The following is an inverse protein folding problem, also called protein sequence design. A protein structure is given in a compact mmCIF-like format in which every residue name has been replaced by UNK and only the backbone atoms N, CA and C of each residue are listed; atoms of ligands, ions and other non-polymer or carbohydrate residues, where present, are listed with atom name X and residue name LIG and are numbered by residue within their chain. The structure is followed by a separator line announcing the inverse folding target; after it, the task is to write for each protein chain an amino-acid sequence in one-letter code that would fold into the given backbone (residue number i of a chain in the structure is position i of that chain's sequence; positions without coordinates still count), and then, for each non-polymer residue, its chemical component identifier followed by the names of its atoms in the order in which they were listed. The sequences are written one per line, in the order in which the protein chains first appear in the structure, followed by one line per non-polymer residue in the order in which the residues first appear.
data_IF_413664438442
#
_entry.id   IF_413664438442
#
_cell.length_a   1.000
_cell.length_b   1.000
_cell.length_c   1.000
_cell.angle_alpha   90.00
_cell.angle_beta   90.00
_cell.angle_gamma   90.00
#
_symmetry.space_group_name_H-M   'P 1'
#
loop_
_entity.id
_entity.type
_entity.pdbx_description
1 polymer ?
#
# COMPACT_ATOMS: atom_id res chain seq x y z
N UNK A 1 6.92 -21.66 9.51
CA UNK A 1 5.75 -21.02 9.08
C UNK A 1 5.34 -19.54 9.18
N UNK A 2 4.53 -19.12 8.19
CA UNK A 2 4.15 -17.89 7.93
C UNK A 2 3.28 -17.09 8.42
N UNK A 3 3.18 -15.74 8.94
CA UNK A 3 1.97 -15.09 9.13
C UNK A 3 2.12 -14.00 8.24
N UNK A 4 0.94 -13.74 7.62
CA UNK A 4 0.33 -12.86 6.88
C UNK A 4 -0.29 -11.66 7.33
N UNK A 5 -0.40 -10.26 6.52
CA UNK A 5 -1.23 -9.34 6.66
C UNK A 5 -1.49 -8.37 5.53
N UNK A 6 -2.91 -9.38 5.16
CA UNK A 6 -2.76 -9.39 3.52
C UNK A 6 -2.39 -10.13 3.21
N UNK A 7 -1.99 -9.49 2.17
CA UNK A 7 -0.59 -9.78 1.23
C UNK A 7 0.96 -9.47 1.55
N UNK A 8 1.41 -8.90 3.01
CA UNK A 8 2.42 -8.96 3.39
C UNK A 8 2.82 -9.62 4.15
N UNK A 9 3.90 -10.45 3.77
CA UNK A 9 4.57 -11.39 4.51
C UNK A 9 4.89 -10.31 5.70
N UNK A 10 4.10 -10.93 7.43
CA UNK A 10 4.35 -9.85 8.58
C UNK A 10 5.78 -11.17 9.13
N UNK A 11 5.68 -12.00 9.28
CA UNK A 11 6.65 -13.10 9.97
C UNK A 11 6.52 -14.38 9.89
N UNK A 12 7.49 -14.48 9.37
CA UNK A 12 7.92 -16.39 9.68
C UNK A 12 8.88 -16.96 10.56
N UNK A 13 8.48 -17.73 11.50
CA UNK A 13 8.88 -18.63 12.09
C UNK A 13 10.14 -19.74 11.67
N UNK A 14 10.89 -20.01 11.99
CA UNK A 14 12.53 -20.66 11.79
C UNK A 14 12.82 -21.68 13.13
N UNK A 15 13.78 -22.52 12.49
CA UNK A 15 14.35 -23.43 14.06
C UNK A 15 15.27 -22.20 14.53
N UNK A 16 15.65 -21.64 13.73
CA UNK A 16 16.97 -19.85 14.58
C UNK A 16 16.32 -19.03 14.75
N UNK A 17 14.93 -18.89 14.78
CA UNK A 17 14.65 -17.78 15.42
C UNK A 17 13.06 -17.51 14.49
N UNK A 18 12.45 -16.54 15.48
CA UNK A 18 10.93 -15.45 14.53
C UNK A 18 11.71 -14.14 13.86
N UNK A 19 11.26 -14.68 12.76
CA UNK A 19 11.85 -12.64 12.26
C UNK A 19 10.16 -12.14 11.78
N UNK A 20 10.23 -10.98 11.99
CA UNK A 20 9.24 -9.85 11.63
C UNK A 20 9.75 -8.46 10.43
N UNK A 21 8.64 -8.60 9.80
CA UNK A 21 8.89 -7.68 9.14
C UNK A 21 7.96 -6.43 9.30
N UNK A 22 9.08 -5.50 9.05
CA UNK A 22 7.78 -3.84 8.90
C UNK A 22 8.26 -3.34 7.47
N UNK A 23 7.44 -2.44 7.04
CA UNK A 23 7.17 -2.01 5.58
C UNK A 23 7.19 -0.44 6.00
N UNK A 24 7.78 0.59 5.23
CA UNK A 24 7.85 1.81 4.72
C UNK A 24 6.74 2.28 5.10
N UNK A 25 5.23 1.73 4.43
CA UNK A 25 4.11 1.91 4.27
C UNK A 25 3.30 1.01 4.41
N UNK A 26 1.81 0.95 5.10
CA UNK A 26 1.01 -0.24 5.05
C UNK A 26 0.48 -0.24 3.76
N UNK A 27 0.64 0.42 2.48
CA UNK A 27 0.12 -0.16 1.27
C UNK A 27 2.06 -0.34 0.25
N UNK A 28 3.11 -0.30 0.89
CA UNK A 28 3.94 -0.22 0.45
C UNK A 28 4.82 -2.20 0.26
N UNK A 29 5.20 -2.73 -0.51
CA UNK A 29 6.15 -3.56 -0.37
C UNK A 29 7.69 -3.89 0.09
N UNK A 30 8.03 -2.48 -0.27
CA UNK A 30 9.12 -1.85 0.35
C UNK A 30 9.71 -2.60 1.80
N UNK A 31 10.45 -3.82 2.38
CA UNK A 31 11.02 -3.59 3.66
C UNK A 31 11.57 -2.49 3.88
N UNK A 32 11.47 -2.42 5.33
CA UNK A 32 12.03 -1.16 6.20
C UNK A 32 13.40 -2.01 7.11
N UNK A 33 12.52 -2.89 8.32
CA UNK A 33 13.14 -3.18 9.19
C UNK A 33 12.94 -4.78 8.83
N UNK A 34 13.76 -5.67 10.26
CA UNK A 34 13.78 -6.85 10.05
C UNK A 34 13.87 -7.52 11.73
N UNK A 35 13.12 -7.57 12.55
CA UNK A 35 13.11 -8.16 14.18
C UNK A 35 13.34 -9.34 14.16
N UNK A 36 14.33 -9.99 14.33
CA UNK A 36 14.45 -11.39 14.57
C UNK A 36 14.84 -12.04 15.98
N UNK A 37 13.95 -12.72 16.49
CA UNK A 37 13.60 -13.13 18.18
C UNK A 37 14.45 -14.44 18.32
N UNK A 38 15.31 -14.87 18.96
CA UNK A 38 15.90 -16.01 18.83
C UNK A 38 16.40 -16.12 20.53
N UNK A 39 16.78 -17.54 20.81
CA UNK A 39 17.43 -17.74 21.82
C UNK A 39 18.78 -18.00 21.89
N UNK A 40 19.84 -17.73 22.26
CA UNK A 40 21.47 -18.08 22.26
C UNK A 40 21.16 -18.99 23.19
N UNK A 41 22.70 -20.22 22.50
CA UNK A 41 22.98 -20.96 23.56
C UNK A 41 22.87 -21.12 25.14
N UNK A 42 23.21 -19.91 25.35
CA UNK A 42 23.05 -19.79 26.96
C UNK A 42 21.21 -20.26 27.64
N UNK A 43 20.05 -20.25 26.32
CA UNK A 43 18.71 -20.43 26.35
C UNK A 43 18.05 -18.52 26.70
N UNK A 44 19.00 -17.65 26.65
CA UNK A 44 18.66 -16.10 26.98
C UNK A 44 17.57 -15.84 25.47
N UNK A 45 16.75 -15.20 25.82
CA UNK A 45 16.04 -14.61 24.49
C UNK A 45 16.65 -13.22 24.28
N UNK A 46 16.89 -13.39 22.98
CA UNK A 46 18.04 -12.00 22.20
C UNK A 46 16.79 -11.50 21.08
N UNK A 47 17.39 -10.55 21.09
CA UNK A 47 16.42 -9.72 19.69
C UNK A 47 17.65 -9.14 19.01
N UNK A 48 17.83 -9.03 17.33
CA UNK A 48 18.34 -8.50 16.84
C UNK A 48 17.78 -7.45 15.79
N UNK A 49 17.54 -6.37 15.35
CA UNK A 49 16.98 -5.26 14.40
C UNK A 49 17.96 -5.33 13.07
N UNK A 50 17.71 -5.44 12.40
CA UNK A 50 18.55 -5.26 11.06
C UNK A 50 17.92 -4.19 9.93
N UNK A 51 18.29 -2.98 9.33
CA UNK A 51 17.60 -2.63 8.90
C UNK A 51 17.76 -2.85 7.33
N UNK A 52 17.17 -2.30 5.99
CA UNK A 52 17.06 -2.93 4.49
C UNK A 52 17.11 -1.37 4.07
N UNK A 53 18.25 -1.18 3.05
CA UNK A 53 18.76 -0.60 2.25
C UNK A 53 18.10 -1.20 0.75
N UNK A 54 16.96 -0.46 0.23
CA UNK A 54 16.52 -0.70 -0.71
C UNK A 54 16.91 -0.12 -1.90
N UNK A 55 17.08 -0.53 -3.63
CA UNK A 55 17.04 0.17 -5.02
C UNK A 55 15.84 1.07 -4.83
N UNK A 56 15.79 1.95 -6.04
CA UNK A 56 14.74 2.38 -6.85
C UNK A 56 13.46 1.93 -6.96
N UNK A 57 13.46 0.95 -7.19
CA UNK A 57 12.26 0.27 -6.79
C UNK A 57 12.12 -0.71 -5.48
N UNK A 58 12.21 -0.87 -4.79
CA UNK A 58 12.18 -1.38 -3.29
C UNK A 58 12.73 -2.63 -3.42
N UNK A 59 14.00 -3.03 -3.69
CA UNK A 59 14.77 -4.72 -3.89
C UNK A 59 15.72 -4.32 -2.48
N UNK A 60 16.19 -4.79 -1.64
CA UNK A 60 16.73 -5.01 -0.91
C UNK A 60 18.26 -4.89 -1.91
N UNK A 61 19.04 -4.45 -1.28
CA UNK A 61 20.30 -4.23 -1.66
C UNK A 61 21.72 -4.53 -0.98
N UNK A 62 21.02 -4.11 0.53
CA UNK A 62 22.05 -3.86 2.02
C UNK A 62 20.85 -4.51 2.55
N UNK A 63 21.60 -4.71 4.13
CA UNK A 63 21.15 -4.71 5.11
C UNK A 63 22.28 -4.14 6.23
N UNK A 64 21.66 -3.61 7.31
CA UNK A 64 22.59 -2.95 8.34
C UNK A 64 22.28 -3.30 10.00
N UNK A 65 23.14 -3.51 10.70
CA UNK A 65 22.51 -3.85 12.56
C UNK A 65 21.79 -2.33 12.62
N UNK A 66 21.30 -1.83 13.79
CA UNK A 66 21.18 -1.27 14.69
C UNK A 66 22.15 -0.40 15.02
N UNK A 67 23.62 -0.81 14.85
CA UNK A 67 24.44 0.44 15.14
C UNK A 67 24.95 1.17 13.43
N UNK A 68 24.35 0.52 12.25
CA UNK A 68 24.96 1.23 11.15
C UNK A 68 26.27 -0.22 10.38
N UNK A 69 25.99 -1.06 11.11
CA UNK A 69 27.20 -2.30 10.46
C UNK A 69 26.81 -2.81 9.47
N UNK A 70 27.55 -2.97 8.44
CA UNK A 70 26.86 -3.48 7.26
C UNK A 70 26.84 -5.42 7.50
N UNK A 71 25.68 -5.81 7.24
CA UNK A 71 25.06 -7.29 7.80
C UNK A 71 25.24 -8.03 6.74
N UNK A 72 24.86 -7.91 5.38
CA UNK A 72 24.28 -8.34 4.15
C UNK A 72 24.45 -7.32 3.51
N UNK A 73 24.60 -8.05 2.06
CA UNK A 73 24.95 -7.42 0.84
C UNK A 73 24.89 -8.43 -0.21
N UNK A 74 23.55 -7.74 -1.27
CA UNK A 74 23.29 -8.47 -2.52
C UNK A 74 23.57 -7.61 -4.04
N UNK A 75 24.00 -8.32 -4.89
CA UNK A 75 23.70 -8.28 -6.25
C UNK A 75 22.71 -9.16 -6.93
N UNK A 76 22.17 -8.37 -7.97
CA UNK A 76 21.05 -8.97 -9.00
C UNK A 76 21.18 -9.23 -10.19
N UNK A 77 20.85 -10.23 -11.24
CA UNK A 77 20.36 -10.23 -12.68
C UNK A 77 19.32 -9.30 -12.85
N UNK A 78 19.56 -8.82 -14.15
CA UNK A 78 18.61 -7.88 -14.48
C UNK A 78 16.72 -8.41 -14.27
N UNK A 79 16.33 -9.80 -14.03
CA UNK A 79 15.23 -10.47 -13.75
C UNK A 79 15.41 -11.15 -12.36
N UNK A 80 16.31 -10.37 -11.50
CA UNK A 80 16.21 -10.21 -10.05
C UNK A 80 16.60 -11.62 -9.33
N UNK A 81 17.40 -12.09 -9.65
CA UNK A 81 17.91 -13.44 -9.81
C UNK A 81 19.18 -12.67 -8.91
N UNK A 82 19.15 -13.44 -7.12
CA UNK A 82 20.32 -13.20 -6.35
C UNK A 82 21.36 -13.81 -7.24
N UNK A 83 22.74 -12.68 -7.99
CA UNK A 83 24.16 -13.03 -8.39
C UNK A 83 24.84 -13.36 -7.45
N UNK A 84 24.96 -12.44 -6.65
CA UNK A 84 26.22 -12.73 -5.31
C UNK A 84 25.38 -12.21 -4.31
N UNK A 85 25.56 -12.86 -2.96
CA UNK A 85 25.56 -12.51 -1.44
C UNK A 85 26.65 -12.54 -0.58
N UNK A 86 26.82 -11.71 -0.10
CA UNK A 86 28.02 -11.57 0.85
C UNK A 86 26.91 -11.40 2.18
N UNK A 87 26.84 -12.59 3.21
CA UNK A 87 26.86 -12.54 4.59
C UNK A 87 28.05 -11.79 5.25
N UNK A 88 28.02 -10.95 5.76
CA UNK A 88 29.17 -10.14 6.87
C UNK A 88 29.21 -11.13 8.29
N UNK A 89 27.84 -11.40 8.57
CA UNK A 89 27.13 -11.86 9.78
C UNK A 89 27.06 -13.34 9.62
N UNK A 90 27.23 -14.31 10.19
CA UNK A 90 26.59 -15.95 10.25
C UNK A 90 25.16 -15.75 9.86
N UNK A 91 24.59 -15.00 11.10
CA UNK A 91 23.23 -14.59 11.24
C UNK A 91 22.28 -13.98 10.07
N UNK A 92 23.09 -13.55 9.15
CA UNK A 92 22.32 -12.22 8.32
C UNK A 92 20.97 -13.50 7.49
N UNK A 93 19.71 -13.16 7.86
CA UNK A 93 18.76 -13.56 6.63
C UNK A 93 18.00 -12.74 5.96
N UNK A 94 18.34 -12.82 4.48
CA UNK A 94 17.34 -11.86 3.59
C UNK A 94 16.40 -12.59 2.74
N UNK A 95 15.53 -12.99 2.70
CA UNK A 95 14.33 -13.86 1.76
C UNK A 95 13.84 -12.77 0.44
N UNK A 96 13.71 -11.62 0.48
CA UNK A 96 12.96 -10.86 -0.24
C UNK A 96 14.15 -11.14 -1.75
N UNK A 97 12.72 -10.54 -2.74
CA UNK A 97 13.77 -10.42 -3.91
C UNK A 97 12.96 -9.15 -4.45
N UNK A 98 12.17 -9.60 -6.07
CA UNK A 98 11.88 -8.21 -6.58
C UNK A 98 10.35 -7.99 -5.27
N UNK A 99 9.68 -6.61 -6.11
CA UNK A 99 8.83 -6.56 -4.96
C UNK A 99 7.69 -7.57 -4.64
N UNK A 100 7.63 -7.71 -3.07
CA UNK A 100 6.90 -8.72 -2.29
C UNK A 100 7.35 -10.52 -2.89
N UNK A 101 8.47 -10.74 -3.66
CA UNK A 101 8.69 -11.61 -4.14
C UNK A 101 9.91 -12.34 -2.58
N UNK A 102 9.28 -13.38 -2.27
CA UNK A 102 9.96 -14.11 -1.56
C UNK A 102 10.69 -15.74 -1.99
N UNK A 103 12.63 -15.72 -1.87
CA UNK A 103 12.62 -16.76 -2.27
C UNK A 103 12.57 -18.02 -1.21
N UNK A 104 12.10 -19.06 -2.56
CA UNK A 104 12.21 -20.56 -2.15
C UNK A 104 13.34 -20.84 -2.20
N UNK A 105 14.30 -21.09 -1.23
CA UNK A 105 15.51 -22.07 -1.50
C UNK A 105 15.47 -23.38 -1.86
N UNK A 106 14.07 -24.36 -1.83
CA UNK A 106 14.39 -25.63 -1.95
C UNK A 106 13.64 -25.33 -3.33
N UNK A 107 13.18 -24.98 -4.19
CA UNK A 107 12.64 -24.93 -5.42
C UNK A 107 13.72 -24.23 -6.21
N UNK A 108 14.30 -22.86 -5.72
CA UNK A 108 15.09 -21.83 -6.47
C UNK A 108 13.87 -21.05 -7.10
N UNK A 109 12.65 -21.07 -6.88
CA UNK A 109 11.76 -19.72 -7.89
C UNK A 109 11.22 -19.13 -6.18
N UNK A 110 10.85 -18.11 -6.72
CA UNK A 110 10.48 -16.93 -5.69
C UNK A 110 8.86 -16.62 -5.60
N UNK A 111 8.56 -17.35 -4.67
CA UNK A 111 7.03 -16.69 -4.33
C UNK A 111 6.55 -15.55 -4.64
N UNK A 112 5.50 -15.00 -5.51
CA UNK A 112 5.05 -14.43 -5.85
C UNK A 112 3.66 -14.00 -5.22
N UNK A 113 3.01 -14.60 -4.23
CA UNK A 113 1.66 -14.10 -3.47
C UNK A 113 0.65 -14.91 -4.37
N UNK A 114 0.44 -14.77 -6.09
CA UNK A 114 -0.41 -15.55 -6.54
C UNK A 114 0.02 -16.75 -7.43
N UNK A 115 1.13 -16.25 -7.65
CA UNK A 115 1.87 -16.68 -8.70
C UNK A 115 3.73 -17.31 -8.24
N UNK A 116 4.41 -18.18 -8.61
CA UNK A 116 5.71 -18.52 -8.47
C UNK A 116 6.69 -18.24 -9.98
N UNK A 117 7.34 -17.56 -9.42
CA UNK A 117 8.63 -16.89 -10.98
C UNK A 117 9.59 -17.25 -10.41
N UNK A 118 10.37 -17.47 -11.84
CA UNK A 118 11.42 -18.12 -12.29
C UNK A 118 12.22 -17.18 -12.82
N UNK A 119 13.33 -16.80 -11.79
CA UNK A 119 14.10 -15.67 -11.95
C UNK A 119 15.38 -15.92 -12.90
N UNK A 120 15.52 -16.81 -13.40
CA UNK A 120 16.37 -17.35 -14.34
C UNK A 120 15.66 -16.79 -15.84
N UNK A 121 14.46 -17.05 -16.30
CA UNK A 121 13.91 -17.01 -17.34
C UNK A 121 13.02 -15.35 -17.36
N UNK A 122 12.74 -14.73 -16.24
CA UNK A 122 12.05 -13.77 -16.04
C UNK A 122 10.25 -13.95 -16.22
N UNK A 123 10.12 -14.70 -16.13
CA UNK A 123 8.26 -15.31 -16.40
C UNK A 123 8.01 -15.67 -15.17
N UNK A 124 6.79 -16.04 -15.30
CA UNK A 124 5.95 -16.90 -13.88
C UNK A 124 5.91 -18.47 -14.96
N UNK A 125 5.61 -19.53 -13.46
CA UNK A 125 6.08 -21.19 -13.77
C UNK A 125 4.21 -21.31 -13.95
N UNK A 126 3.02 -20.64 -13.50
CA UNK A 126 2.26 -20.82 -13.65
C UNK A 126 1.59 -19.73 -14.32
N UNK A 127 0.33 -20.08 -14.90
CA UNK A 127 -0.51 -19.55 -15.57
C UNK A 127 -1.14 -18.05 -14.67
N UNK A 128 -1.55 -17.11 -15.43
CA UNK A 128 -2.25 -16.10 -14.29
C UNK A 128 -3.55 -16.67 -14.02
N UNK A 129 -4.03 -16.05 -12.69
CA UNK A 129 -5.55 -16.53 -12.64
C UNK A 129 -6.43 -16.08 -12.74
N UNK A 130 -5.79 -14.62 -13.29
CA UNK A 130 -6.99 -13.51 -13.94
C UNK A 130 -7.09 -13.66 -15.65
N UNK A 131 -6.25 -14.55 -15.86
CA UNK A 131 -6.60 -15.06 -17.12
C UNK A 131 -6.01 -13.81 -18.14
N UNK A 132 -6.65 -13.42 -19.40
CA UNK A 132 -6.38 -12.30 -20.48
C UNK A 132 -6.34 -11.26 -19.58
N UNK A 133 -6.99 -10.76 -18.63
CA UNK A 133 -7.18 -9.52 -17.64
C UNK A 133 -5.91 -9.27 -17.30
N UNK A 134 -5.02 -10.10 -17.30
CA UNK A 134 -3.69 -9.86 -16.65
C UNK A 134 -2.57 -9.28 -17.80
N UNK A 135 -3.09 -9.65 -18.62
CA UNK A 135 -2.01 -9.60 -20.33
C UNK A 135 -2.96 -10.91 -21.12
N UNK A 136 -2.10 -10.65 -22.67
CA UNK A 136 -2.02 -11.53 -23.61
C UNK A 136 -1.37 -12.97 -23.48
N UNK A 137 -0.17 -12.62 -22.99
CA UNK A 137 0.44 -13.44 -22.32
C UNK A 137 0.37 -14.25 -20.88
N UNK A 138 -0.23 -15.21 -20.54
CA UNK A 138 -0.68 -15.58 -19.36
C UNK A 138 0.72 -16.13 -18.22
N UNK A 139 1.54 -16.22 -18.67
CA UNK A 139 3.12 -16.23 -17.82
C UNK A 139 4.09 -15.09 -17.45
N UNK A 140 3.03 -13.70 -18.43
CA UNK A 140 4.40 -12.68 -18.35
C UNK A 140 4.57 -12.16 -17.41
N UNK A 141 5.65 -12.00 -16.32
CA UNK A 141 5.97 -11.19 -15.14
C UNK A 141 6.02 -9.38 -15.37
N UNK A 142 7.32 -8.99 -15.97
CA UNK A 142 7.53 -7.83 -16.16
C UNK A 142 7.83 -7.44 -17.47
N UNK A 143 7.41 -6.22 -17.92
CA UNK A 143 8.50 -5.49 -19.23
C UNK A 143 9.92 -4.92 -18.58
N UNK A 144 10.42 -4.67 -17.59
CA UNK A 144 11.50 -4.27 -17.16
C UNK A 144 11.35 -4.24 -15.74
N UNK A 145 12.25 -4.87 -15.55
CA UNK A 145 12.51 -5.37 -13.85
C UNK A 145 13.24 -4.09 -12.87
N UNK A 146 13.42 -3.35 -13.57
CA UNK A 146 14.41 -1.61 -12.99
C UNK A 146 13.02 -0.82 -13.29
N UNK A 147 11.99 -0.50 -13.75
CA UNK A 147 10.92 0.56 -13.70
C UNK A 147 9.77 -0.43 -13.38
N UNK A 148 9.54 -1.45 -13.19
CA UNK A 148 7.87 -2.27 -13.48
C UNK A 148 7.84 -3.09 -11.82
N UNK A 149 7.01 -3.42 -11.58
CA UNK A 149 6.69 -4.72 -10.31
C UNK A 149 5.61 -4.70 -10.56
N UNK A 150 5.19 -6.45 -10.33
CA UNK A 150 3.64 -6.98 -10.04
C UNK A 150 3.46 -7.89 -8.70
N UNK A 151 3.71 -6.85 -7.29
CA UNK A 151 3.53 -7.37 -6.33
C UNK A 151 3.42 -8.74 -5.70
N UNK A 152 1.46 -8.70 -6.69
CA UNK A 152 0.79 -9.81 -6.40
C UNK A 152 0.84 -10.79 -7.01
N UNK A 153 1.81 -10.50 -8.59
CA UNK A 153 2.05 -11.80 -9.45
C UNK A 153 0.80 -11.92 -9.99
N UNK A 154 -0.05 -11.09 -10.55
CA UNK A 154 -1.32 -11.11 -11.63
C UNK A 154 -1.33 -9.71 -12.74
N UNK A 155 -0.91 -8.65 -12.11
CA UNK A 155 -0.58 -7.27 -13.19
C UNK A 155 0.96 -6.75 -13.16
N UNK A 156 1.76 -6.22 -13.91
CA UNK A 156 2.89 -5.53 -13.99
C UNK A 156 2.48 -4.14 -13.83
N UNK A 157 2.96 -3.44 -12.91
CA UNK A 157 2.47 -1.55 -13.09
C UNK A 157 4.03 -0.73 -13.20
N UNK A 158 4.41 0.25 -13.68
CA UNK A 158 5.41 0.95 -13.32
C UNK A 158 5.85 1.30 -11.91
N UNK A 159 6.80 0.50 -11.27
CA UNK A 159 7.42 1.58 -10.01
C UNK A 159 7.41 3.11 -10.06
N UNK A 160 6.48 3.22 -8.53
CA UNK A 160 7.02 5.10 -8.31
C UNK A 160 8.30 5.39 -8.14
N UNK A 161 8.69 6.58 -8.49
CA UNK A 161 9.96 6.96 -9.17
C UNK A 161 11.00 7.04 -10.15
N UNK A 162 10.26 6.33 -11.17
CA UNK A 162 10.52 6.31 -12.98
C UNK A 162 10.47 8.06 -13.52
N UNK A 163 10.85 8.12 -14.29
CA UNK A 163 11.08 9.61 -15.00
C UNK A 163 9.55 10.01 -16.11
N UNK A 164 8.44 9.20 -15.72
CA UNK A 164 7.33 9.40 -15.92
C UNK A 164 6.34 9.59 -14.26
N UNK A 165 6.96 9.93 -13.43
CA UNK A 165 6.00 9.78 -12.18
C UNK A 165 5.23 11.19 -12.02
N UNK A 166 3.83 10.31 -12.33
CA UNK A 166 2.77 11.64 -11.96
C UNK A 166 2.50 12.61 -10.96
N UNK A 167 3.78 12.43 -10.08
CA UNK A 167 3.79 13.69 -9.25
C UNK A 167 4.32 14.53 -9.57
N UNK A 168 5.56 14.25 -10.67
CA UNK A 168 6.27 15.61 -10.73
C UNK A 168 5.90 16.77 -11.33
N UNK A 169 6.63 17.98 -10.29
CA UNK A 169 5.89 19.14 -10.32
C UNK A 169 4.51 19.08 -10.15
N UNK A 170 3.71 18.31 -9.88
CA UNK A 170 2.57 18.57 -8.62
C UNK A 170 2.36 18.67 -7.30
N UNK A 171 1.88 19.12 -6.60
CA UNK A 171 1.61 19.51 -5.50
C UNK A 171 0.08 18.88 -4.82
N UNK A 172 -0.63 18.21 -5.01
CA UNK A 172 -1.94 17.84 -4.48
C UNK A 172 -1.83 17.99 -2.84
N UNK A 173 -1.01 17.70 -2.15
CA UNK A 173 -0.50 17.51 -1.19
C UNK A 173 -0.81 18.85 -0.14
N UNK A 174 -0.05 20.07 -0.75
CA UNK A 174 0.36 21.12 -0.54
C UNK A 174 -1.08 22.06 -0.65
N UNK A 175 -2.16 21.58 -1.50
CA UNK A 175 -3.14 22.38 -2.25
C UNK A 175 -4.22 21.69 -0.97
N UNK A 176 -4.35 20.55 -1.23
CA UNK A 176 -5.06 19.86 0.30
C UNK A 176 -4.55 20.60 1.44
N UNK A 177 -3.47 20.81 2.12
CA UNK A 177 -3.13 21.42 3.36
C UNK A 177 -3.41 22.83 3.11
N UNK A 178 -3.41 23.92 2.08
CA UNK A 178 -3.78 25.11 1.93
C UNK A 178 -5.72 25.00 2.31
N UNK A 179 -6.35 24.22 2.37
CA UNK A 179 -7.79 24.04 2.17
C UNK A 179 -7.91 23.97 4.04
N UNK A 180 -6.96 23.40 4.31
CA UNK A 180 -7.31 23.09 5.86
C UNK A 180 -7.08 24.15 7.07
N UNK A 181 -7.41 24.30 8.36
CA UNK A 181 -6.68 25.42 9.30
C UNK A 181 -7.86 26.41 8.90
N UNK A 182 -8.82 26.15 8.37
CA UNK A 182 -9.86 27.20 8.81
C UNK A 182 -10.89 26.35 10.45
N UNK A 183 -11.08 27.13 11.12
CA UNK A 183 -12.13 26.56 12.49
C UNK A 183 -12.75 26.06 12.24
N UNK A 184 -12.98 25.23 11.66
CA UNK A 184 -14.44 24.31 11.13
C UNK A 184 -13.38 23.13 11.04
N UNK A 185 -12.62 22.64 10.34
CA UNK A 185 -11.48 21.84 10.19
C UNK A 185 -9.94 21.60 10.78
N UNK A 186 -9.74 21.74 11.48
CA UNK A 186 -8.73 21.47 12.74
C UNK A 186 -7.96 20.33 11.67
N UNK A 187 -8.02 19.74 11.26
CA UNK A 187 -7.03 19.46 10.28
C UNK A 187 -6.64 18.07 9.99
N UNK A 188 -5.74 17.62 9.70
CA UNK A 188 -5.44 15.74 9.03
C UNK A 188 -3.67 15.83 9.89
N UNK A 189 -3.45 14.59 9.51
CA UNK A 189 -1.62 14.23 9.87
C UNK A 189 -0.88 14.82 8.24
N UNK A 190 0.03 15.14 8.84
CA UNK A 190 0.82 15.44 7.30
C UNK A 190 0.60 15.37 6.18
N UNK A 191 -0.11 15.54 5.06
CA UNK A 191 -0.08 15.54 3.50
C UNK A 191 1.06 14.98 3.05
N UNK A 192 1.09 13.88 1.77
CA UNK A 192 2.34 13.53 1.11
C UNK A 192 1.47 13.18 0.14
N UNK A 193 2.52 13.79 -1.03
CA UNK A 193 2.07 13.40 -2.46
C UNK A 193 2.35 11.80 -2.40
N UNK A 194 1.68 11.31 -3.28
CA UNK A 194 1.48 10.08 -3.64
C UNK A 194 0.50 9.38 -4.80
N UNK A 195 0.98 8.18 -6.12
CA UNK A 195 0.26 8.27 -6.90
C UNK A 195 -0.82 7.20 -6.82
N UNK A 196 -2.03 7.39 -7.26
CA UNK A 196 -2.92 6.19 -7.17
C UNK A 196 -3.00 6.27 -8.62
N UNK A 197 -2.29 4.45 -8.58
CA UNK A 197 -2.31 3.37 -10.04
C UNK A 197 -3.65 3.51 -10.60
N UNK A 198 -3.84 3.66 -11.79
CA UNK A 198 -5.10 2.99 -12.76
C UNK A 198 -5.38 1.56 -12.22
N UNK A 199 -6.63 1.48 -11.65
CA UNK A 199 -7.42 0.44 -11.70
C UNK A 199 -7.57 0.38 -9.91
N UNK A 200 -7.09 1.13 -9.56
CA UNK A 200 -7.18 1.80 -7.78
C UNK A 200 -8.79 2.05 -7.69
N UNK A 201 -9.66 1.21 -6.80
CA UNK A 201 -10.69 1.34 -6.24
C UNK A 201 -11.10 2.52 -5.09
N UNK A 202 -11.97 3.38 -5.63
CA UNK A 202 -11.92 4.85 -4.39
C UNK A 202 -13.50 4.77 -4.28
N UNK A 203 -13.60 4.71 -2.71
CA UNK A 203 -15.12 5.14 -2.41
C UNK A 203 -15.37 6.60 -1.79
N UNK A 204 -16.25 7.60 -2.21
CA UNK A 204 -16.74 8.40 -1.68
C UNK A 204 -18.51 8.56 -0.81
N UNK A 205 -18.76 9.50 -0.06
CA UNK A 205 -19.68 9.21 0.14
C UNK A 205 -20.98 9.92 0.01
N UNK A 206 -21.67 9.06 -0.70
CA UNK A 206 -23.07 9.68 -1.60
C UNK A 206 -24.69 9.82 -0.61
N UNK A 207 -25.62 10.92 -0.97
CA UNK A 207 -25.42 11.97 -2.10
C UNK A 207 -23.75 12.62 -2.02
N UNK A 208 -23.54 13.11 -2.94
CA UNK A 208 -22.98 14.44 -2.62
C UNK A 208 -22.99 15.54 -2.31
N UNK A 209 -22.51 15.98 -2.31
CA UNK A 209 -23.01 17.76 -1.64
C UNK A 209 -24.06 17.58 -0.86
N UNK A 210 -24.79 18.86 0.06
CA UNK A 210 -26.11 19.52 0.54
C UNK A 210 -27.48 18.49 0.02
N UNK A 211 -28.08 17.56 1.40
CA UNK A 211 -29.20 17.07 0.73
C UNK A 211 -30.11 17.83 -0.23
N UNK A 212 -30.24 16.69 -1.37
CA UNK A 212 -30.99 17.01 -2.14
C UNK A 212 -29.99 17.57 -3.70
N UNK A 213 -28.90 17.92 -3.80
CA UNK A 213 -28.14 18.28 -4.92
C UNK A 213 -27.64 17.29 -5.84
N UNK A 214 -27.77 16.55 -6.53
CA UNK A 214 -26.70 15.77 -7.35
C UNK A 214 -25.31 16.67 -7.62
N UNK A 215 -24.78 16.70 -6.77
CA UNK A 215 -23.29 17.48 -7.43
C UNK A 215 -22.36 16.53 -7.68
N UNK A 216 -21.00 16.93 -8.56
CA UNK A 216 -20.12 16.80 -8.76
C UNK A 216 -19.50 15.96 -6.94
N UNK A 217 -18.75 14.33 -6.91
CA UNK A 217 -17.98 13.93 -5.72
C UNK A 217 -17.21 15.07 -5.70
N UNK A 218 -16.88 15.19 -3.85
CA UNK A 218 -16.40 16.28 -3.68
C UNK A 218 -14.68 15.45 -3.77
N UNK A 219 -13.27 16.13 -3.31
CA UNK A 219 -12.35 15.96 -3.50
C UNK A 219 -11.35 15.04 -2.49
N UNK A 220 -12.47 14.32 -1.33
CA UNK A 220 -12.15 13.52 -0.86
C UNK A 220 -12.05 12.28 -0.75
N UNK A 221 -11.61 11.05 -0.76
CA UNK A 221 -11.67 9.88 -1.26
C UNK A 221 -10.94 8.66 -0.30
N UNK A 222 -11.65 7.54 -0.29
CA UNK A 222 -10.90 6.73 0.81
C UNK A 222 -10.83 5.85 -0.01
N UNK A 223 -10.00 4.31 0.37
CA UNK A 223 -10.12 3.27 -0.34
C UNK A 223 -10.56 1.90 0.69
N UNK A 224 -10.73 0.54 -0.15
CA UNK A 224 -11.56 -0.42 0.25
C UNK A 224 -11.14 -0.61 2.19
N UNK A 225 -9.91 -0.53 2.21
CA UNK A 225 -9.58 -0.49 3.91
C UNK A 225 -10.01 0.21 4.90
N UNK A 226 -10.70 1.51 4.72
CA UNK A 226 -11.21 2.39 4.86
C UNK A 226 -12.81 1.71 6.08
N UNK A 227 -13.82 1.46 4.92
CA UNK A 227 -14.89 0.75 4.08
C UNK A 227 -14.67 -0.27 5.19
N UNK A 228 -13.90 -1.52 5.17
CA UNK A 228 -14.04 -2.59 5.79
C UNK A 228 -13.65 -2.71 7.12
N UNK A 229 -12.75 -1.12 7.59
CA UNK A 229 -12.61 -1.23 8.71
C UNK A 229 -13.72 -0.33 9.95
N UNK A 230 -14.90 -0.03 9.17
CA UNK A 230 -15.95 0.52 9.52
C UNK A 230 -17.06 -0.65 10.32
N UNK A 231 -16.63 -1.91 9.47
CA UNK A 231 -17.52 -3.14 9.64
C UNK A 231 -19.04 -3.09 9.24
N UNK A 232 -18.97 -2.18 8.24
CA UNK A 232 -20.23 -2.11 7.57
C UNK A 232 -21.47 -0.84 8.62
N UNK A 233 -21.04 -0.13 9.54
CA UNK A 233 -21.28 0.82 10.35
C UNK A 233 -21.29 2.10 9.97
N UNK A 234 -22.11 2.86 9.30
CA UNK A 234 -22.40 3.93 8.55
C UNK A 234 -21.74 5.24 9.71
N UNK A 235 -21.73 4.66 11.19
CA UNK A 235 -21.38 6.30 11.86
C UNK A 235 -20.02 6.00 12.08
N UNK A 236 -19.10 4.83 12.49
CA UNK A 236 -18.05 4.44 12.70
C UNK A 236 -17.13 4.73 11.38
N UNK A 237 -17.90 4.59 10.00
CA UNK A 237 -17.12 5.13 8.79
C UNK A 237 -17.35 6.43 8.91
N UNK A 238 -18.25 7.23 9.31
CA UNK A 238 -17.99 8.36 8.89
C UNK A 238 -17.35 9.74 10.02
N UNK A 239 -17.84 8.34 11.30
CA UNK A 239 -16.45 9.45 12.40
C UNK A 239 -15.16 9.28 12.05
N UNK A 240 -14.59 8.33 11.17
CA UNK A 240 -13.04 7.66 10.93
C UNK A 240 -12.99 8.67 9.59
N UNK A 241 -13.28 9.03 8.77
CA UNK A 241 -13.55 10.04 7.51
C UNK A 241 -13.58 11.48 8.17
N UNK A 242 -14.40 11.82 9.05
CA UNK A 242 -14.63 13.40 9.94
C UNK A 242 -15.73 13.96 8.61
N UNK A 243 -16.27 13.74 8.04
CA UNK A 243 -17.19 14.30 7.39
C UNK A 243 -18.39 14.75 8.38
N UNK A 244 -18.71 15.95 7.51
CA UNK A 244 -19.90 16.95 8.17
C UNK A 244 -20.99 16.15 8.09
N UNK A 245 -21.70 16.23 9.38
CA UNK A 245 -22.91 16.01 8.88
C UNK A 245 -23.62 17.30 8.38
N UNK A 246 -24.41 17.00 7.54
CA UNK A 246 -25.70 18.28 7.11
C UNK A 246 -26.85 18.37 8.05
N UNK A 247 -26.26 19.57 8.70
CA UNK A 247 -27.53 20.16 9.68
C UNK A 247 -26.90 19.95 11.15
N UNK A 248 -27.83 20.27 11.84
CA UNK A 248 -27.72 20.40 13.06
C UNK A 248 -27.32 18.89 14.01
N UNK A 249 -26.03 18.65 14.45
CA UNK A 249 -25.45 17.65 14.98
C UNK A 249 -26.22 16.47 15.46
N UNK A 250 -27.18 16.62 16.03
CA UNK A 250 -28.29 15.95 16.85
C UNK A 250 -28.93 14.48 16.06
N UNK A 251 -29.17 14.41 14.49
CA UNK A 251 -30.11 14.01 13.64
C UNK A 251 -29.32 12.62 12.87
N UNK A 252 -29.40 11.54 13.77
CA UNK A 252 -29.08 9.98 13.20
C UNK A 252 -29.61 10.00 12.08
N UNK A 253 -30.34 10.89 11.40
CA UNK A 253 -31.33 10.82 9.69
C UNK A 253 -30.54 11.30 9.12
N UNK A 254 -29.53 12.23 9.10
CA UNK A 254 -28.64 12.78 8.11
C UNK A 254 -27.43 12.36 7.66
N UNK A 255 -27.31 11.00 8.34
CA UNK A 255 -25.96 10.64 8.08
C UNK A 255 -26.01 9.74 6.52
N UNK A 256 -24.92 9.64 6.00
CA UNK A 256 -24.74 9.54 4.91
C UNK A 256 -24.41 7.93 4.81
N UNK A 257 -25.31 7.00 3.94
CA UNK A 257 -25.07 5.53 4.25
C UNK A 257 -24.62 5.02 3.02
N UNK A 258 -24.41 5.41 2.14
CA UNK A 258 -24.28 4.89 1.00
C UNK A 258 -22.57 5.66 0.47
N UNK A 259 -22.17 4.60 -0.32
CA UNK A 259 -20.74 5.00 -0.82
C UNK A 259 -20.40 4.77 -2.28
N UNK A 260 -20.35 6.16 -2.93
CA UNK A 260 -20.28 5.87 -4.68
C UNK A 260 -18.86 5.20 -4.56
N UNK A 261 -18.93 4.21 -5.89
CA UNK A 261 -17.33 3.62 -6.12
C UNK A 261 -16.93 4.21 -7.33
N UNK A 262 -15.63 4.51 -7.36
CA UNK A 262 -14.54 5.21 -8.95
C UNK A 262 -13.53 4.24 -8.72
N UNK A 263 -13.15 3.81 -9.85
CA UNK A 263 -12.06 3.55 -10.24
C UNK A 263 -11.19 4.29 -11.27
N UNK A 264 -9.81 5.00 -10.59
CA UNK A 264 -8.85 5.62 -11.24
C UNK A 264 -8.69 4.82 -13.16
N UNK A 265 -8.90 5.62 -13.61
CA UNK A 265 -8.10 5.59 -14.82
C UNK A 265 -7.32 5.22 -15.42
N UNK A 266 -6.12 6.40 -15.16
CA UNK A 266 -4.31 6.36 -15.47
C UNK A 266 -3.98 6.71 -14.00
N UNK A 267 -2.59 6.84 -13.96
CA UNK A 267 -2.36 6.83 -12.99
C UNK A 267 -2.11 8.44 -12.31
N UNK A 268 -2.71 8.98 -11.24
CA UNK A 268 -2.80 10.14 -11.00
C UNK A 268 -1.97 10.61 -9.53
N UNK A 269 -1.41 11.70 -9.28
CA UNK A 269 -1.08 12.36 -8.40
C UNK A 269 -2.10 13.22 -7.59
N UNK A 270 -2.14 12.37 -5.85
CA UNK A 270 -2.70 12.61 -5.28
C UNK A 270 -2.14 13.36 -3.74
N UNK A 271 -3.16 14.08 -3.02
CA UNK A 271 -2.53 13.56 -1.66
C UNK A 271 -3.03 12.81 -0.62
N UNK A 272 -2.56 12.48 0.12
CA UNK A 272 -2.66 11.23 1.18
C UNK A 272 -2.37 12.12 2.42
N UNK A 273 -3.35 11.73 3.54
CA UNK A 273 -3.53 11.90 4.96
C UNK A 273 -4.17 11.26 5.58
N UNK A 274 -3.71 11.28 6.95
CA UNK A 274 -4.69 10.35 8.43
C UNK A 274 -5.42 11.80 8.87
N UNK A 275 -6.69 11.38 8.60
CA UNK A 275 -7.87 12.54 9.04
C UNK A 275 -8.04 12.38 10.60
N UNK A 276 -7.46 13.48 11.84
CA UNK A 276 -7.14 13.36 12.40
C UNK A 276 -8.65 13.52 13.71
N UNK A 277 -8.30 13.36 14.84
CA UNK A 277 -9.46 13.39 15.82
C UNK A 277 -10.14 14.51 15.41
N UNK A 278 -11.46 14.79 15.56
CA UNK A 278 -12.26 16.11 16.05
C UNK A 278 -13.08 16.00 17.11
N UNK A 279 -13.15 16.46 18.25
CA UNK A 279 -14.42 16.27 19.35
C UNK A 279 -16.10 16.70 18.83
N UNK A 280 -16.12 17.61 17.34
CA UNK A 280 -17.19 17.34 16.80
C UNK A 280 -17.58 16.63 15.51
N UNK A 281 -16.56 16.08 15.09
CA UNK A 281 -16.72 15.09 13.68
C UNK A 281 -16.47 13.88 14.34
N UNK A 282 -15.49 13.21 14.89
CA UNK A 282 -14.86 11.90 15.38
C UNK A 282 -13.64 11.95 15.67
N UNK A 283 -13.42 10.74 15.81
CA UNK A 283 -12.39 9.83 15.91
C UNK A 283 -11.30 9.90 15.00
N UNK A 284 -11.58 10.21 13.84
CA UNK A 284 -10.73 10.10 12.63
C UNK A 284 -9.76 9.08 12.53
N UNK A 285 -8.75 8.49 11.93
CA UNK A 285 -8.31 7.77 12.06
C UNK A 285 -7.94 7.08 10.38
N UNK A 286 -9.25 7.39 9.32
CA UNK A 286 -8.94 6.61 8.02
C UNK A 286 -7.98 7.76 7.52
N UNK A 287 -7.65 6.68 6.99
CA UNK A 287 -6.55 7.01 5.31
C UNK A 287 -7.24 7.89 4.30
N UNK A 288 -7.13 9.05 4.10
CA UNK A 288 -7.85 9.93 2.70
C UNK A 288 -7.04 10.78 1.80
N UNK A 289 -7.52 10.42 0.82
CA UNK A 289 -6.46 10.83 -0.43
C UNK A 289 -7.63 12.44 -0.99
N UNK A 290 -7.37 13.45 -1.25
CA UNK A 290 -7.46 14.42 -2.19
C UNK A 290 -6.79 14.24 -3.14
N UNK A 291 -7.74 14.54 -4.33
CA UNK A 291 -8.13 14.48 -5.79
C UNK A 291 -8.71 15.97 -6.01
N UNK A 292 -7.43 16.36 -7.14
CA UNK A 292 -8.16 17.68 -7.36
C UNK A 292 -9.12 17.76 -8.49
N UNK A 293 -9.47 18.50 -8.86
CA UNK A 293 -10.66 19.02 -9.56
C UNK A 293 -10.55 18.41 -11.14
N UNK A 294 -9.43 18.97 -11.64
CA UNK A 294 -8.76 18.80 -12.85
C UNK A 294 -8.46 17.33 -12.89
N UNK A 295 -8.33 16.51 -12.04
CA UNK A 295 -8.05 14.96 -12.29
C UNK A 295 -8.99 14.05 -11.75
N UNK A 296 -9.98 14.62 -11.66
CA UNK A 296 -11.34 14.19 -11.45
C UNK A 296 -12.23 13.37 -12.88
N UNK A 297 -11.85 14.26 -13.71
CA UNK A 297 -11.87 12.98 -14.92
C UNK A 297 -11.25 12.06 -15.12
N UNK A 298 -10.01 11.77 -14.82
CA UNK A 298 -9.75 10.60 -14.96
C UNK A 298 -10.35 9.27 -13.73
N UNK A 299 -11.39 9.55 -13.37
CA UNK A 299 -11.81 8.93 -12.42
C UNK A 299 -13.57 8.00 -13.43
N UNK A 300 -13.77 6.94 -13.34
CA UNK A 300 -14.59 6.77 -13.95
C UNK A 300 -15.74 6.11 -12.79
N UNK A 301 -17.35 6.74 -12.61
CA UNK A 301 -18.11 5.94 -11.72
C UNK A 301 -18.26 4.56 -12.27
N UNK A 302 -18.43 3.41 -11.43
CA UNK A 302 -18.62 2.54 -11.68
C UNK A 302 -20.54 2.02 -11.74
N UNK A 303 -21.01 3.44 -11.58
CA UNK A 303 -22.72 3.72 -10.97
C UNK A 303 -23.12 3.17 -10.36
N UNK A 304 -22.55 1.95 -9.11
CA UNK A 304 -22.56 1.07 -8.14
C UNK A 304 -22.54 1.89 -6.70
N UNK A 305 -23.50 1.89 -6.20
CA UNK A 305 -23.71 2.64 -4.78
C UNK A 305 -23.80 1.44 -3.68
N UNK A 306 -23.30 0.93 -2.60
CA UNK A 306 -22.44 0.45 -1.72
C UNK A 306 -23.30 0.88 0.09
N UNK A 307 -24.28 0.39 0.21
CA UNK A 307 -25.03 0.95 1.26
C UNK A 307 -24.06 0.32 2.76
N UNK A 308 -24.01 1.08 3.85
CA UNK A 308 -23.78 0.28 5.15
C UNK A 308 -24.95 -0.50 5.78
N UNK A 309 -24.48 -1.83 6.51
CA UNK A 309 -25.68 -2.60 7.44
C UNK A 309 -26.14 -1.23 7.98
N UNK A 310 -27.57 -1.58 8.06
CA UNK A 310 -27.88 -0.70 9.34
C UNK A 310 -27.59 -1.20 10.74
#
# INVERSE_FOLDING_TARGET
RFVWDGSHLLQEVQPDGRYTYLYTDPDSYEPLAQVRNHTNTEGESKQEIHYFHCDQIGIPREMTDDEGNLVWFGNYTGWGRLKEETKVTGTAYQPFRLQNQYADRETGLHYNFFRYYEPNVGRFVNQDPIGLAGGSNLYWALQNSQMWADPLGLSSKKSPGTCNDPCAGQDPAGEAAGWQGSKDYPGVDNWKNVVLEKGTILFTLYPHGPAGMASAPGNYFVRGYAVRSARGNARAFNDSVQVRHSGNATAARDMRKQLHIFVVEEDICVGKSKAKANKKYGDGGATQYYIRDMDKSKLTSTGKLRSFRR
#
